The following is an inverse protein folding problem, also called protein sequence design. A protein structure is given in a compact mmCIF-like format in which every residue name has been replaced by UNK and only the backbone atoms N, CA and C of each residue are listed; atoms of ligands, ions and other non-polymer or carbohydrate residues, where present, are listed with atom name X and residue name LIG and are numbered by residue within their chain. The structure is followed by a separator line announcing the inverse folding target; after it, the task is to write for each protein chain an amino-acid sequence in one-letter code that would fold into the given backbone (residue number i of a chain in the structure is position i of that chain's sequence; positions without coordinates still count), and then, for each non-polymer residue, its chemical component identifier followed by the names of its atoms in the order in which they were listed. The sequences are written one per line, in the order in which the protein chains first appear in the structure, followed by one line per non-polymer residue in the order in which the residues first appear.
data_IF_296731353824
#
_entry.id   IF_296731353824
#
_cell.length_a   1.000
_cell.length_b   1.000
_cell.length_c   1.000
_cell.angle_alpha   90.00
_cell.angle_beta   90.00
_cell.angle_gamma   90.00
#
_symmetry.space_group_name_H-M   'P 1'
#
loop_
_entity.id
_entity.type
_entity.pdbx_description
1 polymer ?
#
# COMPACT_ATOMS: atom_id res chain seq x y z
N UNK A 1 6.50 3.87 8.52
CA UNK A 1 5.68 3.15 9.62
C UNK A 1 6.53 1.93 10.37
N UNK A 2 7.57 2.25 11.32
CA UNK A 2 8.27 1.47 11.98
C UNK A 2 7.64 0.57 12.80
N UNK A 3 6.22 0.41 13.04
CA UNK A 3 6.00 -0.86 13.55
C UNK A 3 5.02 -1.46 12.71
N UNK A 4 5.46 -1.61 10.95
CA UNK A 4 4.67 -2.53 10.64
C UNK A 4 5.04 -3.89 10.90
N UNK A 5 6.33 -4.12 11.17
CA UNK A 5 6.55 -5.73 11.24
C UNK A 5 7.56 -5.75 12.22
N UNK A 6 6.90 -5.20 13.39
CA UNK A 6 7.44 -5.60 15.31
C UNK A 6 7.29 -6.70 15.47
N UNK A 7 6.09 -7.78 14.79
CA UNK A 7 6.07 -8.98 14.72
C UNK A 7 7.25 -9.92 14.13
N UNK A 8 7.53 -9.54 13.49
CA UNK A 8 9.10 -10.31 12.86
C UNK A 8 10.12 -10.76 13.76
N UNK A 9 10.55 -11.79 13.87
CA UNK A 9 11.55 -12.67 14.40
C UNK A 9 12.64 -11.21 14.21
N UNK A 10 13.74 -11.04 14.97
CA UNK A 10 14.87 -9.96 14.54
C UNK A 10 14.63 -8.52 14.84
N UNK A 11 13.27 -8.34 14.36
CA UNK A 11 12.51 -6.92 13.65
C UNK A 11 13.50 -5.60 14.68
N UNK A 12 13.51 -5.95 16.40
CA UNK A 12 14.02 -4.87 17.21
C UNK A 12 15.22 -4.57 17.13
N UNK A 13 16.04 -5.49 16.86
CA UNK A 13 17.43 -5.35 16.89
C UNK A 13 18.16 -4.58 15.50
N UNK A 14 17.47 -5.38 14.32
CA UNK A 14 17.45 -4.55 12.74
C UNK A 14 17.04 -3.29 12.81
N UNK A 15 16.38 -3.01 13.16
CA UNK A 15 15.46 -1.69 13.44
C UNK A 15 16.07 -0.29 14.18
N UNK A 16 16.68 -0.84 15.42
CA UNK A 16 17.73 -0.53 15.96
C UNK A 16 19.16 -0.16 15.46
N UNK A 17 19.54 -0.98 14.36
CA UNK A 17 20.88 -0.77 13.95
C UNK A 17 21.91 -1.97 14.37
N UNK A 18 21.76 -2.48 15.15
CA UNK A 18 22.23 -3.54 16.03
C UNK A 18 22.83 -4.45 15.25
N UNK A 19 22.40 -4.68 14.18
CA UNK A 19 23.02 -5.46 13.11
C UNK A 19 21.87 -4.93 11.36
N UNK A 20 22.76 -5.51 10.76
CA UNK A 20 22.24 -5.43 9.39
C UNK A 20 21.35 -6.51 8.44
N UNK A 21 21.39 -7.74 9.44
CA UNK A 21 20.82 -9.12 8.79
C UNK A 21 19.29 -9.20 9.90
N UNK A 22 18.24 -8.93 8.93
CA UNK A 22 17.38 -9.48 9.45
C UNK A 22 16.76 -11.11 9.70
N UNK A 23 16.75 -11.30 10.77
CA UNK A 23 17.11 -12.85 10.92
C UNK A 23 15.44 -13.26 11.00
N UNK A 24 14.14 -12.43 11.13
CA UNK A 24 13.26 -12.80 10.24
C UNK A 24 12.65 -13.22 9.16
N UNK A 25 13.69 -12.72 8.34
CA UNK A 25 13.78 -13.08 6.75
C UNK A 25 14.74 -13.69 6.36
N UNK A 26 14.10 -14.85 4.85
CA UNK A 26 15.29 -15.33 4.75
C UNK A 26 15.11 -15.42 2.90
N UNK A 27 16.22 -15.62 2.52
CA UNK A 27 16.19 -15.86 1.23
C UNK A 27 16.49 -17.34 0.78
N UNK A 28 15.57 -17.85 0.41
CA UNK A 28 15.29 -19.61 0.55
C UNK A 28 16.18 -19.80 -0.86
N UNK A 29 15.42 -19.18 -2.32
CA UNK A 29 15.71 -19.34 -3.44
C UNK A 29 15.68 -17.85 -4.46
N UNK A 30 16.31 -17.73 -5.33
CA UNK A 30 15.60 -16.74 -6.22
C UNK A 30 14.04 -16.66 -6.62
N UNK A 31 13.42 -17.40 -5.99
CA UNK A 31 11.90 -17.24 -6.16
C UNK A 31 10.77 -17.27 -4.73
N UNK A 32 11.96 -17.76 -3.79
CA UNK A 32 10.72 -18.16 -2.60
C UNK A 32 12.14 -17.68 -1.24
N UNK A 33 11.34 -16.93 -0.70
CA UNK A 33 11.44 -16.15 0.56
C UNK A 33 10.89 -16.71 1.55
N UNK A 34 11.20 -16.74 2.85
CA UNK A 34 10.50 -17.03 4.06
C UNK A 34 10.41 -15.81 5.01
N UNK A 35 9.15 -15.44 5.68
CA UNK A 35 9.32 -14.43 7.25
C UNK A 35 8.40 -15.34 8.02
N UNK A 36 9.35 -15.36 9.01
CA UNK A 36 8.92 -15.48 10.63
C UNK A 36 8.39 -14.86 11.60
N UNK A 37 7.33 -14.96 11.91
CA UNK A 37 6.43 -14.33 13.14
C UNK A 37 7.23 -14.88 14.31
N UNK A 38 7.09 -14.14 15.29
CA UNK A 38 7.42 -14.16 17.15
C UNK A 38 6.20 -15.15 17.21
N UNK A 39 6.74 -16.07 17.77
CA UNK A 39 5.52 -17.17 18.74
C UNK A 39 4.89 -16.49 19.51
N UNK A 40 4.58 -15.56 20.20
CA UNK A 40 3.68 -14.65 20.83
C UNK A 40 2.81 -14.59 20.15
N UNK A 41 2.99 -14.02 18.80
CA UNK A 41 1.56 -13.74 17.81
C UNK A 41 0.50 -14.65 17.07
N UNK A 42 1.13 -16.16 17.42
CA UNK A 42 0.42 -17.20 17.29
C UNK A 42 -0.62 -17.64 18.26
N UNK A 43 -1.73 -17.88 18.14
CA UNK A 43 -2.87 -17.97 16.57
C UNK A 43 -3.32 -16.86 16.18
N UNK A 44 -2.77 -15.52 16.20
CA UNK A 44 -3.46 -14.17 15.58
C UNK A 44 -3.38 -14.72 13.82
N UNK A 45 -4.48 -14.59 13.48
CA UNK A 45 -4.97 -15.20 11.84
C UNK A 45 -4.48 -13.65 11.17
N UNK A 46 -5.18 -12.67 12.24
CA UNK A 46 -4.83 -11.45 11.55
C UNK A 46 -3.51 -10.66 11.56
N UNK A 47 -2.69 -11.20 12.54
CA UNK A 47 -1.13 -10.94 12.32
C UNK A 47 -0.75 -11.66 11.13
N UNK A 48 -1.20 -12.18 10.51
CA UNK A 48 -0.23 -12.94 9.10
C UNK A 48 -0.82 -12.18 8.15
N UNK A 49 -2.16 -11.16 8.22
CA UNK A 49 -2.34 -10.28 7.18
C UNK A 49 -1.12 -8.80 7.41
N UNK A 50 -0.96 -8.87 8.38
CA UNK A 50 0.35 -7.86 8.27
C UNK A 50 1.14 -8.21 7.59
N UNK A 51 1.63 -8.79 7.18
CA UNK A 51 3.03 -9.79 6.61
C UNK A 51 2.40 -9.49 4.80
N UNK A 52 1.73 -8.26 4.74
CA UNK A 52 1.44 -7.84 3.16
C UNK A 52 3.05 -7.44 2.91
N UNK A 53 4.01 -8.45 1.91
CA UNK A 53 5.19 -7.54 1.32
C UNK A 53 4.25 -7.27 0.03
N UNK A 54 4.98 -6.00 -0.03
CA UNK A 54 5.04 -5.06 -1.86
C UNK A 54 6.72 -5.72 -2.04
N UNK A 55 6.95 -6.12 -3.31
CA UNK A 55 7.77 -6.16 -4.24
C UNK A 55 8.66 -5.36 -4.31
N UNK A 56 9.77 -4.65 -4.24
CA UNK A 56 10.37 -2.99 -4.23
C UNK A 56 11.39 -4.38 -5.55
N UNK A 57 12.22 -3.17 -6.42
CA UNK A 57 12.87 -3.56 -7.24
C UNK A 57 14.11 -3.46 -6.89
N UNK A 58 14.43 -3.97 -6.64
CA UNK A 58 16.20 -3.55 -5.61
C UNK A 58 17.48 -2.51 -6.60
N UNK A 59 17.08 -3.31 -8.12
CA UNK A 59 17.85 -2.59 -8.67
C UNK A 59 17.87 -1.29 -8.87
N UNK A 60 16.60 -1.00 -8.82
CA UNK A 60 15.95 0.27 -9.30
C UNK A 60 15.73 1.21 -7.95
N UNK A 61 15.56 0.57 -6.46
CA UNK A 61 15.71 1.50 -5.59
C UNK A 61 16.84 1.67 -5.01
N UNK A 62 18.53 0.36 -5.15
CA UNK A 62 19.32 0.72 -4.85
C UNK A 62 20.21 -0.41 -5.84
N UNK A 63 20.70 0.69 -6.70
CA UNK A 63 21.47 0.36 -7.47
C UNK A 63 22.92 0.19 -7.26
N UNK A 64 23.12 -1.17 -7.22
CA UNK A 64 24.94 -1.64 -6.89
C UNK A 64 24.54 -2.38 -5.86
N UNK A 65 23.34 -2.66 -5.23
CA UNK A 65 22.88 -3.62 -4.37
C UNK A 65 22.29 -5.03 -4.73
N UNK A 66 22.39 -6.08 -3.82
CA UNK A 66 21.56 -6.96 -3.93
C UNK A 66 20.85 -7.46 -2.92
N UNK A 67 20.15 -8.58 -2.21
CA UNK A 67 19.78 -9.38 -1.30
C UNK A 67 20.38 -10.21 -1.22
N UNK A 68 21.12 -10.68 -0.31
CA UNK A 68 21.65 -11.76 0.45
C UNK A 68 21.25 -12.45 1.40
N UNK A 69 21.33 -13.71 1.28
CA UNK A 69 21.25 -14.30 2.72
C UNK A 69 22.54 -15.36 3.50
N UNK A 70 22.94 -15.00 4.75
CA UNK A 70 24.31 -15.37 4.92
C UNK A 70 23.56 -17.21 5.78
N UNK A 71 22.57 -17.34 5.67
CA UNK A 71 22.44 -18.60 6.90
C UNK A 71 21.40 -18.17 8.05
N UNK A 72 21.71 -16.72 8.28
CA UNK A 72 20.90 -16.23 9.63
C UNK A 72 19.92 -15.34 9.68
N UNK A 73 20.04 -14.90 8.52
CA UNK A 73 18.77 -13.79 8.01
C UNK A 73 19.41 -13.15 6.84
N UNK A 74 18.50 -12.76 5.88
CA UNK A 74 18.22 -11.47 5.18
C UNK A 74 19.22 -10.36 4.96
N UNK A 75 20.19 -10.17 3.97
CA UNK A 75 20.47 -8.74 4.15
C UNK A 75 20.91 -7.99 2.96
N UNK A 76 21.45 -6.74 2.93
CA UNK A 76 21.20 -5.88 0.97
C UNK A 76 23.00 -5.74 1.19
N UNK A 77 23.24 -6.64 0.13
CA UNK A 77 24.83 -6.60 -0.08
C UNK A 77 25.48 -5.65 -1.05
N UNK A 78 26.65 -5.06 -1.59
CA UNK A 78 27.25 -4.77 -2.56
C UNK A 78 27.38 -5.84 -3.40
N UNK A 79 27.01 -5.43 -4.90
CA UNK A 79 27.46 -6.28 -5.68
C UNK A 79 28.90 -6.31 -5.84
N UNK A 80 29.32 -5.27 -6.12
CA UNK A 80 31.18 -5.00 -6.22
C UNK A 80 31.38 -5.88 -4.72
N UNK A 81 31.72 -6.68 -4.53
CA UNK A 81 32.48 -7.39 -3.24
C UNK A 81 33.70 -6.64 -3.05
N UNK A 82 34.29 -5.79 -3.67
CA UNK A 82 35.27 -5.04 -3.59
C UNK A 82 35.48 -3.74 -3.01
N UNK A 83 34.16 -3.51 -3.07
CA UNK A 83 33.90 -2.02 -2.65
C UNK A 83 33.95 -2.19 -0.94
N UNK A 84 34.71 -1.25 -0.35
CA UNK A 84 34.93 -1.00 1.00
C UNK A 84 34.22 -0.46 1.56
N UNK A 85 33.33 0.82 1.22
CA UNK A 85 32.18 1.53 1.91
C UNK A 85 30.75 0.69 1.28
N UNK A 86 29.68 0.82 2.36
CA UNK A 86 28.13 0.11 1.74
C UNK A 86 27.87 1.20 0.67
N UNK A 87 27.17 0.88 -0.21
CA UNK A 87 26.89 1.22 -1.38
C UNK A 87 25.47 1.61 -0.56
N UNK A 88 24.11 0.75 -0.35
CA UNK A 88 23.04 1.29 0.65
C UNK A 88 23.09 1.85 1.37
N UNK A 89 22.90 3.24 1.19
CA UNK A 89 22.94 4.52 2.06
C UNK A 89 21.72 5.29 2.26
N UNK A 90 21.40 6.33 3.54
CA UNK A 90 20.36 6.71 3.49
C UNK A 90 20.28 8.20 1.86
N UNK A 91 20.96 8.62 1.41
CA UNK A 91 21.49 9.32 0.67
C UNK A 91 21.30 8.55 -0.96
N UNK A 92 21.64 7.65 -1.10
CA UNK A 92 21.16 6.42 -1.93
C UNK A 92 19.70 6.61 -2.39
N UNK A 93 19.00 6.16 -1.05
CA UNK A 93 17.66 6.06 -1.00
C UNK A 93 16.95 7.72 -1.06
N UNK A 94 17.44 8.70 -0.66
CA UNK A 94 17.24 9.90 -0.98
C UNK A 94 16.83 9.97 -2.09
N UNK A 95 17.86 10.37 -2.59
CA UNK A 95 17.75 10.01 -4.80
C UNK A 95 17.15 9.29 -5.33
N UNK A 96 17.21 7.88 -4.65
CA UNK A 96 16.40 6.64 -5.88
C UNK A 96 15.07 7.09 -5.47
N UNK A 97 14.24 7.11 -4.09
CA UNK A 97 13.60 6.72 -4.00
C UNK A 97 12.19 7.93 -3.41
N UNK A 98 13.19 8.78 -2.72
CA UNK A 98 12.49 9.92 -1.89
C UNK A 98 12.61 11.34 -2.89
N UNK A 99 12.97 11.18 -4.15
CA UNK A 99 12.96 12.43 -4.48
C UNK A 99 12.21 12.79 -4.96
N UNK A 100 11.58 14.02 -4.92
CA UNK A 100 10.17 14.28 -5.37
C UNK A 100 9.78 14.43 -6.97
N UNK A 101 10.87 14.58 -7.53
CA UNK A 101 10.28 14.37 -9.17
C UNK A 101 10.78 13.49 -9.85
N UNK A 102 11.97 12.46 -9.62
CA UNK A 102 12.60 11.37 -9.77
C UNK A 102 12.58 10.15 -9.36
N UNK A 103 12.16 10.11 -7.62
CA UNK A 103 12.19 9.30 -7.24
C UNK A 103 11.02 8.31 -7.03
N UNK A 104 11.81 6.95 -6.96
CA UNK A 104 10.54 5.64 -7.32
C UNK A 104 9.16 5.83 -6.71
N UNK A 105 9.26 6.51 -5.60
CA UNK A 105 7.96 6.37 -4.89
C UNK A 105 6.99 7.87 -5.42
N UNK A 106 7.66 8.86 -6.73
CA UNK A 106 6.55 9.72 -6.68
C UNK A 106 6.63 9.38 -8.71
N UNK A 107 7.64 7.99 -8.96
CA UNK A 107 7.40 7.85 -10.74
C UNK A 107 7.85 6.41 -10.85
N UNK A 108 6.99 5.53 -10.02
CA UNK A 108 7.38 4.08 -9.98
C UNK A 108 7.10 3.62 -11.53
N UNK A 109 8.42 4.02 -12.30
CA UNK A 109 8.64 3.07 -14.18
C UNK A 109 8.75 1.68 -14.09
N UNK A 110 9.19 0.82 -12.63
CA UNK A 110 8.83 -0.52 -13.09
C UNK A 110 7.97 -1.10 -12.18
N UNK A 111 6.93 -1.68 -12.69
CA UNK A 111 5.85 -2.23 -11.77
C UNK A 111 5.64 -3.55 -11.88
N UNK A 112 4.75 -4.29 -11.88
CA UNK A 112 5.02 -5.91 -11.79
C UNK A 112 3.29 -5.87 -11.62
N UNK A 113 2.69 -4.95 -11.63
CA UNK A 113 0.85 -4.97 -11.86
C UNK A 113 0.24 -4.97 -12.90
N UNK A 114 -0.99 -4.85 -13.62
CA UNK A 114 -1.03 -5.08 -14.61
C UNK A 114 -1.68 -3.91 -15.79
N UNK A 115 -1.19 -2.81 -14.95
CA UNK A 115 -1.07 -1.44 -15.46
C UNK A 115 0.33 -0.24 -14.75
N UNK A 116 1.20 0.45 -15.57
CA UNK A 116 2.13 1.19 -15.54
C UNK A 116 1.85 2.83 -15.56
N UNK A 117 2.43 2.96 -14.76
CA UNK A 117 2.11 5.15 -14.45
C UNK A 117 2.61 5.39 -15.29
N UNK A 118 1.54 6.47 -16.51
CA UNK A 118 1.81 7.38 -17.34
C UNK A 118 2.31 8.59 -16.71
N UNK A 119 1.00 9.00 -16.21
CA UNK A 119 1.16 10.69 -16.02
C UNK A 119 0.82 11.02 -14.09
N UNK A 120 1.17 11.69 -13.37
CA UNK A 120 0.75 12.39 -12.39
C UNK A 120 0.61 13.60 -12.31
N UNK A 121 -0.85 14.45 -12.40
CA UNK A 121 -0.72 16.12 -12.18
C UNK A 121 -1.28 16.08 -10.70
N UNK A 122 0.10 16.81 -10.13
CA UNK A 122 0.00 17.55 -8.76
C UNK A 122 -1.26 18.67 -8.32
N UNK A 123 -1.65 18.80 -9.32
CA UNK A 123 -2.05 19.94 -9.07
C UNK A 123 -3.99 19.55 -8.93
N UNK A 124 -3.95 18.89 -10.42
CA UNK A 124 -5.77 18.38 -10.27
C UNK A 124 -5.83 16.88 -9.59
N UNK A 125 -4.46 16.42 -9.23
CA UNK A 125 -4.50 15.55 -8.46
C UNK A 125 -4.78 14.13 -9.55
N UNK A 126 -5.19 14.27 -10.56
CA UNK A 126 -5.79 13.21 -11.78
C UNK A 126 -4.46 12.23 -12.10
N UNK A 127 -3.87 10.94 -12.00
CA UNK A 127 -3.21 10.14 -12.37
C UNK A 127 -4.03 9.27 -13.51
N UNK A 128 -3.02 9.06 -14.75
CA UNK A 128 -3.15 8.25 -15.89
C UNK A 128 -2.25 6.71 -15.85
N UNK A 129 -2.90 5.91 -16.38
CA UNK A 129 -2.13 4.84 -16.35
C UNK A 129 -2.38 3.77 -17.79
N UNK A 130 -1.45 3.67 -18.20
CA UNK A 130 -1.49 2.66 -18.87
C UNK A 130 -1.17 1.17 -19.16
N UNK A 131 -1.98 -0.23 -19.76
CA UNK A 131 -1.39 -1.33 -19.83
C UNK A 131 0.05 -1.05 -19.90
N UNK A 132 0.90 -2.18 -18.97
CA UNK A 132 1.97 -2.64 -18.61
C UNK A 132 2.27 -4.08 -19.75
N UNK A 133 3.18 -3.56 -20.86
CA UNK A 133 3.08 -4.70 -21.92
C UNK A 133 3.49 -5.59 -20.93
N UNK A 134 4.41 -6.06 -20.18
CA UNK A 134 5.30 -6.49 -19.41
C UNK A 134 4.65 -7.57 -18.43
N UNK A 135 2.74 -7.39 -18.14
CA UNK A 135 2.32 -8.00 -17.42
C UNK A 135 1.84 -9.54 -17.84
N UNK A 136 1.83 -11.02 -17.59
CA UNK A 136 1.72 -11.87 -18.25
C UNK A 136 0.50 -12.19 -17.65
N UNK A 137 -0.67 -11.49 -16.82
CA UNK A 137 -1.36 -11.98 -16.07
C UNK A 137 -1.56 -12.25 -14.84
N UNK A 138 -2.91 -12.58 -14.23
CA UNK A 138 -2.96 -12.99 -12.90
C UNK A 138 -2.51 -14.44 -12.82
N UNK A 139 -3.29 -15.21 -11.72
CA UNK A 139 -3.47 -16.44 -11.69
C UNK A 139 -3.96 -17.44 -12.20
N UNK A 140 -5.13 -17.05 -12.83
CA UNK A 140 -5.80 -17.29 -13.82
C UNK A 140 -5.10 -17.37 -15.51
N UNK A 141 -4.32 -16.16 -15.90
CA UNK A 141 -4.05 -15.84 -16.85
C UNK A 141 -4.62 -14.49 -17.52
N UNK A 142 -5.98 -14.02 -16.90
CA UNK A 142 -6.53 -12.77 -17.12
C UNK A 142 -5.44 -11.20 -17.46
N UNK A 143 -5.58 -10.88 -18.35
CA UNK A 143 -5.06 -9.67 -19.03
C UNK A 143 -5.82 -8.38 -18.68
N UNK A 144 -5.94 -7.31 -18.18
CA UNK A 144 -6.28 -6.20 -19.06
C UNK A 144 -6.74 -5.89 -20.19
N UNK A 145 -7.48 -5.49 -20.55
CA UNK A 145 -8.64 -5.08 -21.81
C UNK A 145 -9.06 -3.69 -21.64
N UNK A 146 -8.76 -2.84 -21.06
CA UNK A 146 -8.97 -1.16 -21.07
C UNK A 146 -7.50 -0.73 -21.05
N UNK A 147 -7.34 0.09 -22.26
CA UNK A 147 -5.62 0.39 -22.18
C UNK A 147 -5.30 1.48 -21.44
N UNK A 148 -5.87 2.36 -21.03
CA UNK A 148 -5.74 3.20 -20.21
C UNK A 148 -6.84 3.66 -19.44
N UNK A 149 -6.44 3.77 -18.01
CA UNK A 149 -7.43 4.00 -16.89
C UNK A 149 -6.85 5.54 -16.54
N UNK A 150 -7.81 6.63 -16.03
CA UNK A 150 -7.69 7.96 -15.66
C UNK A 150 -7.95 7.79 -14.50
N UNK A 151 -7.82 8.26 -13.11
CA UNK A 151 -7.99 8.20 -12.01
C UNK A 151 -8.49 9.73 -11.47
N UNK A 152 -9.39 10.62 -11.28
CA UNK A 152 -9.89 11.88 -11.20
C UNK A 152 -10.44 12.12 -9.95
N UNK A 153 -9.93 13.30 -9.09
CA UNK A 153 -10.95 13.09 -7.79
C UNK A 153 -11.58 13.92 -7.71
N UNK A 154 -12.92 13.28 -7.45
CA UNK A 154 -14.15 13.77 -7.53
C UNK A 154 -14.85 14.10 -5.95
N UNK A 155 -15.36 15.39 -5.92
CA UNK A 155 -16.24 15.55 -4.42
C UNK A 155 -17.31 15.07 -4.21
N UNK A 156 -17.31 14.62 -3.31
CA UNK A 156 -19.02 14.17 -3.02
C UNK A 156 -20.35 15.04 -3.87
N UNK A 157 -20.59 15.94 -3.67
CA UNK A 157 -21.52 16.97 -4.77
C UNK A 157 -21.28 16.97 -5.85
N UNK A 158 -20.50 16.07 -6.43
CA UNK A 158 -20.39 16.53 -8.11
C UNK A 158 -20.12 15.24 -8.79
N UNK A 159 -20.47 14.15 -8.18
CA UNK A 159 -20.07 12.46 -8.57
C UNK A 159 -21.69 12.40 -9.14
N UNK A 160 -22.36 12.44 -8.90
CA UNK A 160 -23.82 12.27 -9.81
C UNK A 160 -24.00 12.98 -10.76
N UNK A 161 -23.46 14.33 -11.27
CA UNK A 161 -23.28 14.95 -12.35
C UNK A 161 -22.50 14.44 -13.09
N UNK A 162 -21.29 14.09 -12.45
CA UNK A 162 -20.02 13.80 -13.43
C UNK A 162 -20.29 12.70 -13.79
N UNK A 163 -21.02 11.74 -13.29
CA UNK A 163 -21.22 9.86 -13.58
C UNK A 163 -22.42 10.48 -15.02
N UNK A 164 -23.73 11.12 -15.17
CA UNK A 164 -24.40 11.13 -15.31
C UNK A 164 -24.16 11.98 -16.94
N UNK A 165 -23.38 12.78 -16.59
CA UNK A 165 -22.95 13.48 -18.17
C UNK A 165 -21.47 12.79 -18.76
N UNK A 166 -21.59 11.53 -18.64
CA UNK A 166 -20.13 10.30 -18.67
C UNK A 166 -18.77 11.30 -18.52
N UNK A 167 -18.66 12.57 -17.90
CA UNK A 167 -17.14 12.81 -17.76
C UNK A 167 -16.01 11.28 -16.70
N UNK A 168 -17.15 11.12 -16.06
CA UNK A 168 -16.44 9.76 -15.30
C UNK A 168 -17.60 8.43 -15.62
N UNK A 169 -16.75 7.06 -16.16
CA UNK A 169 -17.44 5.51 -16.30
C UNK A 169 -17.61 5.01 -14.50
N UNK A 170 -17.10 5.25 -13.80
CA UNK A 170 -17.09 4.43 -12.51
C UNK A 170 -16.55 5.51 -10.91
N UNK A 171 -17.32 5.30 -10.68
CA UNK A 171 -17.14 6.10 -9.05
C UNK A 171 -16.96 4.48 -8.27
N UNK A 172 -15.50 5.04 -7.55
CA UNK A 172 -15.20 4.07 -6.47
C UNK A 172 -14.80 4.14 -4.98
N UNK A 173 -15.49 3.23 -4.27
CA UNK A 173 -15.23 3.48 -2.61
C UNK A 173 -15.90 4.74 -2.50
N UNK A 174 -17.55 4.75 -3.30
CA UNK A 174 -18.64 5.62 -2.50
C UNK A 174 -18.94 5.47 -0.95
N UNK A 175 -18.79 5.77 0.18
CA UNK A 175 -18.35 5.37 1.28
C UNK A 175 -20.24 6.78 2.19
N UNK A 176 -20.36 7.82 1.36
CA UNK A 176 -21.60 8.57 1.97
C UNK A 176 -22.61 8.00 1.54
N UNK A 177 -23.93 7.74 2.13
CA UNK A 177 -25.13 6.98 2.21
C UNK A 177 -26.23 7.89 1.24
N UNK A 178 -26.07 9.31 1.63
CA UNK A 178 -26.98 10.15 1.06
C UNK A 178 -26.74 10.22 -0.63
N UNK A 179 -25.30 10.32 -0.71
CA UNK A 179 -24.89 10.34 -2.31
C UNK A 179 -25.29 8.96 -2.80
N UNK A 180 -25.27 7.40 -2.43
CA UNK A 180 -25.82 6.42 -2.76
C UNK A 180 -26.69 6.51 -3.45
N UNK A 181 -27.83 6.97 -1.88
CA UNK A 181 -29.04 7.07 -2.50
C UNK A 181 -29.48 7.89 -3.40
N UNK A 182 -28.69 9.17 -3.43
CA UNK A 182 -29.30 9.98 -4.54
C UNK A 182 -28.89 9.49 -5.95
N UNK A 183 -27.63 8.50 -6.33
CA UNK A 183 -27.60 7.72 -7.72
C UNK A 183 -28.71 6.38 -7.70
N UNK A 184 -29.42 6.03 -6.85
CA UNK A 184 -29.88 5.00 -7.58
C UNK A 184 -31.25 4.60 -8.08
N UNK A 185 -32.20 5.84 -8.41
CA UNK A 185 -33.01 5.80 -9.73
C UNK A 185 -32.46 5.61 -10.72
N UNK A 186 -30.77 5.98 -10.87
CA UNK A 186 -29.84 5.82 -12.36
C UNK A 186 -29.91 4.50 -12.66
N UNK A 187 -30.45 3.64 -12.04
CA UNK A 187 -30.01 2.22 -11.76
C UNK A 187 -31.43 2.01 -13.00
N UNK A 188 -32.56 2.28 -13.11
CA UNK A 188 -33.49 2.17 -14.29
C UNK A 188 -32.61 2.81 -15.35
N UNK A 189 -31.46 3.09 -15.54
CA UNK A 189 -31.25 4.46 -17.08
C UNK A 189 -30.09 3.43 -17.57
N UNK A 190 -29.35 1.92 -16.66
CA UNK A 190 -28.70 1.45 -17.33
C UNK A 190 -27.21 1.06 -16.38
N UNK A 191 -27.38 1.93 -15.19
CA UNK A 191 -26.32 2.71 -14.68
C UNK A 191 -26.11 0.50 -13.78
N UNK A 192 -24.99 0.48 -13.40
CA UNK A 192 -24.81 -0.45 -12.09
C UNK A 192 -24.09 -0.07 -10.71
N UNK A 193 -24.92 -1.12 -9.63
CA UNK A 193 -24.18 -0.40 -8.10
C UNK A 193 -23.60 -1.47 -8.09
N UNK A 194 -22.65 -2.00 -7.36
CA UNK A 194 -21.93 -3.10 -6.58
C UNK A 194 -21.44 -2.80 -5.67
N UNK A 195 -22.33 -3.22 -4.95
CA UNK A 195 -22.06 -3.09 -2.93
C UNK A 195 -21.57 -5.22 -2.41
N UNK A 196 -20.67 -4.32 -1.87
CA UNK A 196 -19.68 -6.13 -1.23
C UNK A 196 -19.44 -5.32 0.42
N UNK A 197 -19.98 -6.60 1.47
CA UNK A 197 -18.91 -6.25 2.76
C UNK A 197 -17.77 -5.68 2.79
N UNK A 198 -17.77 -5.01 3.65
CA UNK A 198 -15.97 -5.03 4.32
C UNK A 198 -15.71 -5.71 5.28
N UNK A 199 -14.53 -6.14 5.81
CA UNK A 199 -13.84 -6.26 6.70
C UNK A 199 -13.43 -5.48 7.61
N UNK A 200 -14.09 -4.64 8.62
CA UNK A 200 -14.16 -3.40 9.21
C UNK A 200 -14.89 -3.04 10.06
N UNK A 201 -15.32 -2.30 11.07
CA UNK A 201 -15.98 -1.68 11.71
C UNK A 201 -15.76 0.09 11.92
N UNK A 202 -16.51 1.10 12.30
CA UNK A 202 -16.28 1.94 12.52
C UNK A 202 -16.31 2.46 13.88
N UNK A 203 -15.74 3.19 14.40
CA UNK A 203 -15.41 2.73 16.12
C UNK A 203 -15.21 4.41 16.23
N UNK A 204 -16.03 4.94 17.44
CA UNK A 204 -15.54 6.60 18.70
C UNK A 204 -14.38 6.01 19.29
N UNK A 205 -13.18 6.32 20.00
CA UNK A 205 -12.37 6.06 20.80
C UNK A 205 -12.87 7.34 21.42
N UNK A 206 -12.63 7.15 23.13
CA UNK A 206 -12.59 8.24 24.03
C UNK A 206 -11.25 8.53 24.57
N UNK A 207 -10.67 9.80 24.67
CA UNK A 207 -9.59 9.93 25.65
C UNK A 207 -9.53 10.05 26.92
N UNK A 208 -10.42 8.51 27.71
CA UNK A 208 -10.65 8.89 29.11
C UNK A 208 -10.06 9.57 30.04
N UNK A 209 -8.49 10.05 29.55
CA UNK A 209 -8.13 10.67 30.95
C UNK A 209 -7.81 12.24 30.88
N UNK A 210 -8.68 13.02 29.55
CA UNK A 210 -8.56 13.96 29.42
C UNK A 210 -9.85 14.55 29.02
N UNK A 211 -9.95 15.93 28.96
CA UNK A 211 -11.38 16.82 28.89
C UNK A 211 -12.64 16.32 29.51
N UNK A 212 -13.55 16.70 28.93
CA UNK A 212 -14.92 16.30 29.45
C UNK A 212 -15.32 14.29 29.19
N UNK A 213 -14.31 13.75 28.28
CA UNK A 213 -14.41 12.18 28.23
C UNK A 213 -13.75 11.35 28.99
N UNK A 214 -13.47 12.35 30.64
CA UNK A 214 -12.46 11.85 31.88
C UNK A 214 -14.18 11.06 32.28
N UNK A 215 -15.33 11.60 32.05
CA UNK A 215 -16.50 11.41 33.00
C UNK A 215 -17.09 10.12 32.14
N UNK A 216 -17.53 9.27 33.24
CA UNK A 216 -18.08 7.94 32.20
C UNK A 216 -19.77 8.64 31.54
N UNK A 217 -20.30 9.28 32.67
CA UNK A 217 -21.74 10.16 32.20
C UNK A 217 -21.62 10.54 30.69
N UNK A 218 -20.39 11.59 30.38
CA UNK A 218 -20.66 12.17 29.02
C UNK A 218 -20.34 10.94 27.63
N UNK A 219 -19.74 9.83 28.34
CA UNK A 219 -19.03 9.01 27.21
C UNK A 219 -20.80 8.22 27.10
N UNK A 220 -21.34 7.95 28.11
CA UNK A 220 -22.77 6.98 28.05
C UNK A 220 -23.88 8.03 27.26
N UNK A 221 -23.21 9.39 27.38
CA UNK A 221 -24.91 10.29 27.03
C UNK A 221 -24.09 10.64 25.25
N UNK A 222 -22.71 10.25 25.09
CA UNK A 222 -22.91 9.91 23.22
C UNK A 222 -22.86 8.76 22.63
N UNK A 223 -22.76 7.65 23.77
CA UNK A 223 -23.27 6.68 22.96
C UNK A 223 -25.01 6.21 22.64
N UNK A 224 -25.50 7.34 23.43
CA UNK A 224 -27.03 7.11 22.90
C UNK A 224 -27.30 7.69 21.93
N UNK A 225 -26.41 8.53 21.51
CA UNK A 225 -27.24 10.05 20.43
C UNK A 225 -26.87 9.34 19.02
#
# INVERSE_FOLDING_TARGET
NTGAYAHVVGYEAFSAGETDVFSGVRLIDERTFSVTVKAQYEPYFYELSYLSVYPYPIGVIAPGCEVRDDGEGAYIANIDETAVEPVFTAELLQSTVLDAENGYLSHPYLTCGPYKLVSYDRESGTVEFAINEFYVGNYEGVRPVIDTVTLVPVLPQDMKEKLESGEIDLLNKVVDGDVVNSMRPMLSEGYSLLNYARLGYGFCAFACEQGPQQFKAVRQGIDYC
#
